data_IF_634886151676
#
_entry.id   IF_634886151676
#
_cell.length_a   1.000
_cell.length_b   1.000
_cell.length_c   1.000
_cell.angle_alpha   90.00
_cell.angle_beta   90.00
_cell.angle_gamma   90.00
#
_symmetry.space_group_name_H-M   'P 1'
#
loop_
_entity.id
_entity.type
_entity.pdbx_description
1 polymer ?
#
# COMPACT_ATOMS: atom_id res chain seq x y z
N UNK A 1 -17.29 -20.21 21.83
CA UNK A 1 -17.21 -20.54 23.19
C UNK A 1 -15.76 -20.92 23.75
N UNK A 2 -15.00 -20.17 24.38
CA UNK A 2 -15.16 -18.98 25.31
C UNK A 2 -13.34 -18.65 25.48
N UNK A 3 -13.81 -16.82 25.58
CA UNK A 3 -12.34 -16.20 26.19
C UNK A 3 -11.14 -16.25 25.51
N UNK A 4 -11.12 -15.16 24.73
CA UNK A 4 -10.59 -13.57 24.79
C UNK A 4 -10.00 -13.37 26.07
N UNK A 5 -8.93 -13.12 25.73
CA UNK A 5 -8.44 -11.26 26.17
C UNK A 5 -7.48 -11.85 27.90
N UNK A 6 -6.04 -12.56 27.62
CA UNK A 6 -5.01 -12.29 28.61
C UNK A 6 -4.43 -10.97 28.48
N UNK A 7 -4.85 -10.04 28.93
CA UNK A 7 -3.77 -8.87 29.70
C UNK A 7 -2.88 -8.04 29.24
N UNK A 8 -3.67 -6.86 28.63
CA UNK A 8 -2.93 -5.61 29.09
C UNK A 8 -4.16 -4.30 29.15
N UNK A 9 -4.19 -4.11 30.55
CA UNK A 9 -3.31 -3.01 31.30
C UNK A 9 -3.19 -2.46 32.33
N UNK A 10 -1.86 -2.25 32.69
CA UNK A 10 -1.56 -2.02 34.04
C UNK A 10 -1.89 -0.21 34.45
N UNK A 11 -1.73 -0.45 35.39
CA UNK A 11 -1.92 0.88 36.71
C UNK A 11 -2.98 1.98 36.03
N UNK A 12 -3.31 2.65 37.11
CA UNK A 12 -3.06 3.12 38.36
C UNK A 12 -4.46 3.81 39.28
N UNK A 13 -4.03 3.07 40.45
CA UNK A 13 -5.09 3.71 41.57
C UNK A 13 -5.25 5.11 41.08
N UNK A 14 -6.26 5.35 41.67
CA UNK A 14 -7.14 6.88 42.15
C UNK A 14 -8.39 6.40 42.85
N UNK A 15 -7.45 6.85 44.04
CA UNK A 15 -8.06 6.62 45.41
C UNK A 15 -8.72 8.08 45.42
N UNK A 16 -10.26 7.95 44.84
CA UNK A 16 -11.10 9.16 45.05
C UNK A 16 -11.61 9.16 46.37
N UNK A 17 -11.40 9.92 47.64
CA UNK A 17 -11.09 9.91 49.36
C UNK A 17 -13.08 9.87 49.24
N UNK A 18 -13.18 8.87 50.63
CA UNK A 18 -14.35 8.47 50.57
C UNK A 18 -15.53 10.09 50.89
N UNK A 19 -16.69 9.65 50.31
CA UNK A 19 -18.13 10.37 50.59
C UNK A 19 -18.90 9.02 51.24
N UNK A 20 -18.92 9.14 52.54
CA UNK A 20 -19.96 8.25 52.81
C UNK A 20 -21.51 9.39 53.26
N UNK A 21 -21.83 9.08 52.61
CA UNK A 21 -23.42 9.82 52.23
C UNK A 21 -24.45 9.08 52.70
N UNK A 22 -24.27 8.54 53.81
CA UNK A 22 -25.81 7.96 54.25
C UNK A 22 -26.85 8.51 54.10
N UNK A 23 -27.72 8.90 53.26
CA UNK A 23 -29.01 9.35 53.04
C UNK A 23 -29.56 9.04 51.72
N UNK A 24 -30.94 9.27 51.42
CA UNK A 24 -31.54 9.00 49.99
C UNK A 24 -31.12 9.87 48.94
N UNK A 25 -30.35 11.08 49.09
CA UNK A 25 -29.78 12.36 48.30
C UNK A 25 -28.71 11.11 47.89
N UNK A 26 -27.90 10.61 48.36
CA UNK A 26 -26.36 9.80 47.76
C UNK A 26 -26.76 8.43 46.76
N UNK A 27 -27.54 7.90 47.16
CA UNK A 27 -28.72 7.16 46.07
C UNK A 27 -28.70 7.71 44.85
N UNK A 28 -29.60 9.00 45.11
CA UNK A 28 -30.04 9.68 43.59
C UNK A 28 -28.79 10.39 42.73
N UNK A 29 -27.94 10.82 43.75
CA UNK A 29 -26.32 11.21 42.75
C UNK A 29 -25.74 9.97 42.16
N UNK A 30 -25.74 9.04 42.85
CA UNK A 30 -25.53 7.96 41.45
C UNK A 30 -26.07 7.63 40.76
N UNK A 31 -27.51 7.12 41.26
CA UNK A 31 -28.09 7.04 39.97
C UNK A 31 -28.11 8.14 38.82
N UNK A 32 -28.08 8.98 39.08
CA UNK A 32 -28.21 10.10 37.97
C UNK A 32 -26.70 10.36 37.10
N UNK A 33 -25.37 9.53 37.85
CA UNK A 33 -24.10 9.50 37.43
C UNK A 33 -24.23 8.59 36.61
N UNK A 34 -24.84 7.35 36.68
CA UNK A 34 -25.19 6.32 36.29
C UNK A 34 -26.00 6.11 34.95
N UNK A 35 -26.95 7.05 35.29
CA UNK A 35 -27.92 6.99 34.00
C UNK A 35 -27.24 8.25 33.33
N UNK A 36 -26.21 9.44 33.23
CA UNK A 36 -25.24 9.90 32.35
C UNK A 36 -24.16 9.48 31.46
N UNK A 37 -23.78 8.48 32.75
CA UNK A 37 -22.34 7.25 31.99
C UNK A 37 -23.42 6.42 30.99
N UNK A 38 -24.45 6.22 30.42
CA UNK A 38 -25.05 5.30 30.49
C UNK A 38 -25.37 5.97 28.94
N UNK A 39 -26.03 7.24 28.84
CA UNK A 39 -26.49 7.96 28.01
C UNK A 39 -25.30 7.90 26.96
N UNK A 40 -24.29 8.22 27.32
CA UNK A 40 -22.51 8.67 26.93
C UNK A 40 -22.31 7.89 25.96
N UNK A 41 -22.54 6.56 26.49
CA UNK A 41 -22.15 5.29 25.88
C UNK A 41 -23.05 4.65 24.79
N UNK A 42 -24.36 5.46 24.87
CA UNK A 42 -25.66 5.17 23.72
C UNK A 42 -25.32 6.41 22.67
N UNK A 43 -24.61 7.18 22.87
CA UNK A 43 -24.46 8.51 21.67
C UNK A 43 -23.46 8.27 21.13
N UNK A 44 -22.26 7.31 22.12
CA UNK A 44 -20.99 7.18 21.09
C UNK A 44 -20.83 6.21 20.05
N UNK A 45 -21.69 5.24 20.70
CA UNK A 45 -21.45 3.88 19.73
C UNK A 45 -22.59 4.04 18.57
N UNK A 46 -23.64 4.90 18.12
CA UNK A 46 -24.15 4.91 17.21
C UNK A 46 -23.55 5.67 16.33
N UNK A 47 -22.68 6.36 16.66
CA UNK A 47 -21.76 7.72 14.94
C UNK A 47 -21.09 6.55 14.11
N UNK A 48 -19.96 5.73 15.22
CA UNK A 48 -19.27 5.14 14.24
C UNK A 48 -19.91 3.97 13.37
N UNK A 49 -20.95 3.05 13.67
CA UNK A 49 -21.66 1.83 12.75
C UNK A 49 -22.45 2.20 11.77
N UNK A 50 -22.93 3.28 12.20
CA UNK A 50 -24.04 4.42 11.09
C UNK A 50 -22.54 4.85 9.51
N UNK A 51 -21.94 5.49 10.07
CA UNK A 51 -20.78 5.85 9.17
C UNK A 51 -20.42 5.09 8.05
N UNK A 52 -19.99 3.71 8.48
CA UNK A 52 -19.67 2.49 8.09
C UNK A 52 -20.67 2.24 7.17
N UNK A 53 -22.05 1.96 7.77
CA UNK A 53 -23.07 1.58 7.36
C UNK A 53 -23.90 2.14 5.52
N UNK A 54 -23.96 3.81 5.80
CA UNK A 54 -23.93 4.49 5.11
C UNK A 54 -23.67 4.72 3.85
N UNK A 55 -22.22 4.20 3.84
CA UNK A 55 -21.71 4.80 2.33
C UNK A 55 -21.12 3.35 1.79
N UNK A 56 -21.26 2.20 3.00
CA UNK A 56 -20.74 0.81 1.70
C UNK A 56 -22.07 0.10 1.35
N UNK A 57 -23.28 1.07 0.71
CA UNK A 57 -23.98 0.20 0.46
C UNK A 57 -23.67 0.33 -1.62
N UNK A 58 -22.84 0.96 -2.04
CA UNK A 58 -22.99 1.32 -3.49
C UNK A 58 -21.34 0.76 -3.67
N UNK A 59 -21.47 -0.29 -4.45
CA UNK A 59 -20.45 -1.16 -5.24
C UNK A 59 -19.72 0.13 -5.69
N UNK A 60 -17.91 -0.29 -5.48
CA UNK A 60 -17.25 0.88 -5.84
C UNK A 60 -17.11 0.44 -7.54
N UNK A 61 -17.58 0.99 -8.42
CA UNK A 61 -17.97 1.28 -9.85
C UNK A 61 -15.85 1.52 -10.13
N UNK A 62 -15.24 0.29 -10.71
CA UNK A 62 -13.72 0.47 -11.18
C UNK A 62 -13.57 1.73 -12.09
N UNK A 63 -14.62 2.22 -12.85
CA UNK A 63 -14.52 3.10 -13.42
C UNK A 63 -14.83 4.94 -12.65
N UNK A 64 -15.28 4.84 -11.78
CA UNK A 64 -15.53 5.94 -10.92
C UNK A 64 -13.68 6.16 -9.99
N UNK A 65 -13.42 5.14 -10.01
CA UNK A 65 -12.01 5.40 -9.38
C UNK A 65 -10.80 6.39 -10.39
N UNK A 66 -10.32 5.28 -11.38
CA UNK A 66 -10.02 5.66 -12.61
C UNK A 66 -10.18 7.36 -12.92
N UNK A 67 -11.40 7.46 -12.72
CA UNK A 67 -12.16 9.01 -13.21
C UNK A 67 -11.54 9.89 -12.38
N UNK A 68 -11.64 9.48 -10.56
CA UNK A 68 -11.53 10.03 -9.60
C UNK A 68 -10.37 10.74 -9.11
N UNK A 69 -9.03 9.95 -9.99
CA UNK A 69 -7.79 9.97 -9.37
C UNK A 69 -6.97 10.78 -10.89
N UNK A 70 -7.62 10.68 -12.30
CA UNK A 70 -7.49 11.73 -13.30
C UNK A 70 -7.93 12.89 -12.78
N UNK A 71 -8.86 13.34 -12.43
CA UNK A 71 -9.45 14.54 -11.92
C UNK A 71 -8.36 15.29 -11.34
N UNK A 72 -7.75 14.40 -9.92
CA UNK A 72 -6.75 14.89 -8.89
C UNK A 72 -5.81 15.19 -10.07
N UNK A 73 -5.17 14.60 -10.88
CA UNK A 73 -4.09 14.96 -11.26
C UNK A 73 -3.88 15.95 -12.29
N UNK A 74 -5.33 16.32 -12.76
CA UNK A 74 -6.06 17.52 -13.81
C UNK A 74 -5.67 18.72 -12.46
N UNK A 75 -6.24 18.99 -11.20
CA UNK A 75 -6.03 20.10 -10.22
C UNK A 75 -4.92 19.71 -9.46
N UNK A 76 -3.81 18.56 -9.83
CA UNK A 76 -2.43 19.22 -9.66
C UNK A 76 -1.50 19.56 -10.85
N UNK A 77 -2.39 19.83 -11.96
CA UNK A 77 -1.38 19.95 -12.98
C UNK A 77 -0.35 19.19 -13.32
N UNK A 78 -0.83 17.72 -12.86
CA UNK A 78 0.27 16.96 -13.02
C UNK A 78 -0.26 15.75 -13.97
N UNK A 79 0.39 14.75 -15.27
CA UNK A 79 -0.05 13.99 -16.08
C UNK A 79 0.13 12.92 -15.71
N UNK A 80 -1.63 11.70 -15.60
CA UNK A 80 -1.41 10.68 -15.01
C UNK A 80 -2.80 10.30 -14.78
N UNK A 81 -2.20 8.81 -14.45
CA UNK A 81 -3.85 7.87 -14.24
C UNK A 81 -3.47 6.87 -13.43
N UNK A 82 -3.81 6.45 -13.26
CA UNK A 82 -3.56 4.70 -12.29
C UNK A 82 -2.92 3.65 -13.08
N UNK A 83 -3.42 3.70 -14.25
CA UNK A 83 -3.48 2.93 -15.48
C UNK A 83 -1.68 3.27 -15.44
N UNK A 84 -1.40 4.21 -15.75
CA UNK A 84 -0.20 5.28 -15.95
C UNK A 84 0.94 4.73 -14.75
N UNK A 85 0.15 5.28 -13.99
CA UNK A 85 0.83 4.74 -12.97
C UNK A 85 1.42 3.23 -12.44
N UNK A 86 0.61 2.12 -12.72
CA UNK A 86 1.07 0.58 -12.47
C UNK A 86 2.03 0.22 -13.47
N UNK A 87 1.69 0.68 -15.00
CA UNK A 87 2.94 0.96 -16.08
C UNK A 87 4.22 1.43 -15.61
N UNK A 88 4.50 2.86 -14.99
CA UNK A 88 5.76 3.29 -14.61
C UNK A 88 6.26 2.57 -13.75
N UNK A 89 5.39 1.70 -12.22
CA UNK A 89 6.18 1.03 -11.39
C UNK A 89 6.52 -0.26 -12.10
N UNK A 90 6.17 -1.03 -12.92
CA UNK A 90 6.38 -2.31 -13.98
C UNK A 90 7.56 -1.65 -14.45
N UNK A 91 7.95 -0.71 -15.40
CA UNK A 91 9.15 0.26 -16.10
C UNK A 91 10.56 0.40 -14.86
N UNK A 92 10.20 0.79 -13.81
CA UNK A 92 11.07 0.95 -12.74
C UNK A 92 11.61 -0.46 -12.37
N UNK A 93 10.76 -1.41 -11.77
CA UNK A 93 11.45 -3.01 -11.71
C UNK A 93 11.90 -3.01 -12.61
N UNK A 94 11.34 -3.20 -14.15
CA UNK A 94 12.12 -3.80 -14.78
C UNK A 94 14.03 -3.13 -15.25
N UNK A 95 13.94 -1.95 -14.79
CA UNK A 95 15.57 -0.96 -14.99
C UNK A 95 15.90 -1.42 -13.74
N UNK A 96 15.33 -1.55 -12.61
CA UNK A 96 16.09 -2.44 -11.50
C UNK A 96 16.19 -3.36 -11.46
N UNK A 97 16.64 -4.53 -12.57
CA UNK A 97 16.63 -5.85 -13.02
C UNK A 97 15.44 -6.81 -12.33
N UNK A 98 14.49 -6.59 -12.11
CA UNK A 98 13.89 -7.38 -11.79
C UNK A 98 13.08 -8.29 -12.85
N UNK A 99 12.87 -9.77 -11.99
CA UNK A 99 12.67 -10.64 -12.93
C UNK A 99 11.18 -10.93 -13.12
N UNK A 100 10.63 -11.06 -14.81
CA UNK A 100 9.05 -11.10 -14.94
C UNK A 100 8.30 -11.71 -14.15
N UNK A 101 8.25 -12.66 -13.33
CA UNK A 101 7.86 -13.47 -12.15
C UNK A 101 7.61 -12.29 -10.92
N UNK A 102 8.33 -11.15 -10.48
CA UNK A 102 8.51 -10.13 -9.93
C UNK A 102 7.51 -9.10 -10.14
N UNK A 103 7.74 -8.33 -11.30
CA UNK A 103 7.33 -7.90 -11.60
C UNK A 103 5.46 -8.02 -12.36
N UNK A 104 5.49 -9.47 -12.37
CA UNK A 104 3.85 -10.25 -12.72
C UNK A 104 3.16 -10.47 -11.60
N UNK A 105 4.00 -10.54 -10.22
CA UNK A 105 3.01 -10.61 -8.52
C UNK A 105 3.25 -8.63 -8.35
N UNK A 106 3.98 -7.79 -8.71
CA UNK A 106 3.42 -6.76 -8.78
C UNK A 106 2.45 -6.38 -8.90
N UNK A 107 2.07 -6.79 -10.52
CA UNK A 107 1.15 -6.36 -11.69
C UNK A 107 -0.45 -7.18 -11.04
N UNK A 108 -0.07 -8.06 -10.11
CA UNK A 108 -1.22 -9.50 -9.82
C UNK A 108 -1.81 -9.89 -10.98
N UNK A 109 -0.33 -9.67 -12.13
CA UNK A 109 -1.10 -10.89 -12.94
C UNK A 109 -0.96 -12.44 -12.75
N UNK A 110 -1.59 -13.39 -13.67
CA UNK A 110 -0.95 -14.84 -13.29
C UNK A 110 -0.15 -15.13 -14.61
N UNK A 111 0.37 -14.63 -15.28
CA UNK A 111 1.25 -15.21 -16.17
C UNK A 111 2.01 -13.87 -16.29
N UNK A 112 3.69 -14.29 -16.99
CA UNK A 112 4.23 -13.61 -17.46
C UNK A 112 4.51 -12.34 -18.67
N UNK A 113 3.38 -12.68 -19.45
CA UNK A 113 3.37 -12.59 -21.01
C UNK A 113 3.42 -10.87 -20.80
N UNK A 114 2.51 -10.26 -20.19
CA UNK A 114 2.83 -8.91 -20.04
C UNK A 114 3.82 -8.09 -19.41
N UNK A 115 4.62 -9.02 -18.29
CA UNK A 115 5.95 -8.10 -17.39
C UNK A 115 7.33 -7.96 -18.45
N UNK A 116 7.20 -9.27 -19.10
CA UNK A 116 8.04 -9.40 -19.75
C UNK A 116 8.43 -8.48 -21.50
N UNK A 117 7.16 -8.08 -21.37
CA UNK A 117 7.27 -6.67 -22.04
C UNK A 117 8.29 -5.60 -21.87
N UNK A 118 8.00 -5.23 -20.27
CA UNK A 118 8.91 -3.95 -19.59
C UNK A 118 10.25 -5.09 -19.41
N UNK A 119 10.49 -6.07 -19.15
CA UNK A 119 12.10 -6.71 -18.82
C UNK A 119 12.79 -6.64 -20.01
N UNK A 120 11.83 -7.17 -21.64
CA UNK A 120 12.27 -6.91 -22.73
C UNK A 120 13.30 -5.34 -23.08
N UNK A 121 11.80 -4.69 -22.62
CA UNK A 121 12.57 -3.22 -23.41
C UNK A 121 13.36 -2.52 -22.39
N UNK A 122 14.02 -2.59 -20.65
CA UNK A 122 14.88 -2.64 -20.26
C UNK A 122 16.29 -3.19 -20.65
N UNK A 123 16.21 -4.13 -21.01
CA UNK A 123 17.35 -5.61 -21.00
C UNK A 123 17.65 -5.23 -22.75
N UNK A 124 17.05 -4.46 -23.69
CA UNK A 124 17.41 -4.19 -25.05
C UNK A 124 18.61 -3.35 -25.07
N UNK A 125 18.29 -2.12 -24.37
CA UNK A 125 19.66 -1.22 -24.16
C UNK A 125 21.23 -1.98 -23.49
N UNK A 126 20.96 -2.30 -22.70
CA UNK A 126 22.02 -3.62 -21.81
C UNK A 126 22.41 -4.55 -22.71
N UNK A 127 21.80 -5.30 -23.38
CA UNK A 127 22.05 -6.25 -25.01
C UNK A 127 22.71 -5.47 -25.81
N UNK A 128 22.18 -4.53 -26.67
CA UNK A 128 23.20 -3.67 -27.29
C UNK A 128 24.36 -3.47 -26.96
N UNK A 129 25.03 -2.23 -26.09
CA UNK A 129 25.89 -2.25 -25.77
C UNK A 129 27.06 -3.33 -25.52
N UNK A 130 26.42 -4.72 -24.75
CA UNK A 130 27.08 -5.78 -24.53
C UNK A 130 27.11 -6.40 -25.50
N UNK A 131 26.84 -6.48 -27.24
CA UNK A 131 26.99 -6.76 -28.17
C UNK A 131 28.04 -6.03 -28.54
N UNK A 132 28.33 -4.75 -28.82
CA UNK A 132 29.23 -3.80 -29.08
C UNK A 132 30.69 -4.48 -29.02
N UNK A 133 30.23 -4.16 -27.52
CA UNK A 133 31.98 -4.92 -26.61
C UNK A 133 32.27 -6.09 -27.45
N UNK A 134 31.69 -6.70 -27.47
CA UNK A 134 31.65 -8.32 -27.89
C UNK A 134 32.72 -7.80 -29.68
N UNK A 135 31.99 -6.77 -30.38
CA UNK A 135 32.98 -6.57 -31.26
C UNK A 135 34.43 -6.15 -31.75
N UNK A 136 34.27 -4.88 -30.52
CA UNK A 136 35.59 -4.18 -29.59
C UNK A 136 36.27 -5.20 -29.32
N UNK A 137 36.48 -6.72 -29.03
CA UNK A 137 37.38 -7.70 -28.65
C UNK A 137 37.58 -8.84 -30.03
N UNK A 138 37.14 -8.60 -31.08
CA UNK A 138 37.10 -9.45 -31.94
C UNK A 138 37.95 -8.62 -32.93
N UNK A 139 38.21 -7.18 -33.02
CA UNK A 139 39.09 -6.17 -34.04
C UNK A 139 40.69 -7.44 -33.75
N UNK A 140 41.15 -8.12 -34.60
CA UNK A 140 42.11 -9.16 -34.92
C UNK A 140 43.18 -8.59 -34.49
N UNK A 141 43.51 -9.09 -33.34
CA UNK A 141 45.65 -8.57 -33.14
C UNK A 141 46.21 -9.41 -33.84
N UNK A 142 46.87 -8.38 -35.31
CA UNK A 142 47.33 -7.92 -36.38
C UNK A 142 48.95 -8.75 -36.22
N UNK A 143 49.36 -8.91 -34.58
CA UNK A 143 50.43 -9.30 -34.24
C UNK A 143 51.01 -10.81 -34.62
N UNK A 144 50.13 -11.41 -35.20
CA UNK A 144 50.13 -12.90 -35.63
C UNK A 144 50.24 -13.01 -36.82
N UNK A 145 49.96 -11.77 -37.58
CA UNK A 145 49.93 -12.04 -39.24
C UNK A 145 51.13 -11.38 -39.84
N UNK A 146 51.80 -10.54 -39.42
CA UNK A 146 53.13 -9.64 -39.40
C UNK A 146 54.37 -11.19 -39.03
N UNK A 147 53.95 -12.20 -39.20
CA UNK A 147 55.04 -13.03 -38.89
C UNK A 147 54.73 -14.29 -40.03
N UNK A 148 54.85 -13.83 -41.41
CA UNK A 148 55.37 -14.54 -42.51
C UNK A 148 56.60 -13.78 -43.32
N UNK A 149 57.46 -14.50 -44.21
CA UNK A 149 58.38 -14.07 -45.04
C UNK A 149 59.20 -13.78 -45.20
N UNK A 150 60.63 -14.23 -45.18
CA UNK A 150 62.03 -14.15 -44.88
C UNK A 150 63.05 -14.16 -44.12
#
# INVERSE_FOLDING_TARGET
MDKLETRVKRTRHFVIGGIAASGLLGALILLAALWSISNLKTAALVEVDTLRTLYASQPYKVTSFGNWFRDRCREAEVPGSIHGLRKAGATRLADAGASDWEIASYLAHTDTTQASVYTRAANRSKLADSGFEKLGKLSNSSKELDKQEG
#
